data_IF_618700219271
#
_entry.id   IF_618700219271
#
_cell.length_a   1.000
_cell.length_b   1.000
_cell.length_c   1.000
_cell.angle_alpha   90.00
_cell.angle_beta   90.00
_cell.angle_gamma   90.00
#
_symmetry.space_group_name_H-M   'P 1'
#
loop_
_entity.id
_entity.type
_entity.pdbx_description
1 polymer ?
#
# COMPACT_ATOMS: atom_id res chain seq x y z
N UNK A 1 16.52 -26.19 -7.36
CA UNK A 1 15.01 -26.31 -6.41
C UNK A 1 14.20 -25.72 -7.20
N UNK A 2 13.05 -26.52 -8.22
CA UNK A 2 12.00 -25.58 -8.44
C UNK A 2 11.24 -24.71 -7.90
N UNK A 3 11.07 -25.00 -6.30
CA UNK A 3 10.45 -24.23 -5.67
C UNK A 3 10.73 -22.50 -5.26
N UNK A 4 12.16 -22.10 -6.03
CA UNK A 4 12.72 -21.07 -5.61
C UNK A 4 12.22 -20.41 -7.47
N UNK A 5 12.14 -20.96 -8.51
CA UNK A 5 11.55 -20.62 -10.13
C UNK A 5 10.72 -19.67 -10.11
N UNK A 6 9.36 -19.63 -9.29
CA UNK A 6 8.14 -18.19 -8.71
C UNK A 6 8.95 -17.26 -7.78
N UNK A 7 9.84 -17.40 -6.85
CA UNK A 7 10.42 -16.05 -6.97
C UNK A 7 11.61 -14.98 -7.47
N UNK A 8 12.25 -15.77 -8.65
CA UNK A 8 13.07 -15.19 -9.31
C UNK A 8 12.43 -14.36 -10.18
N UNK A 9 11.15 -13.90 -10.51
CA UNK A 9 10.50 -13.38 -11.73
C UNK A 9 9.68 -12.21 -10.82
N UNK A 10 9.38 -12.60 -9.42
CA UNK A 10 8.21 -11.62 -8.55
C UNK A 10 8.77 -10.98 -8.09
N UNK A 11 8.24 -9.55 -8.43
CA UNK A 11 8.22 -7.99 -7.63
C UNK A 11 8.35 -7.94 -6.20
N UNK A 12 7.48 -9.01 -5.71
CA UNK A 12 7.28 -8.94 -3.94
C UNK A 12 8.51 -9.21 -3.27
N UNK A 13 9.24 -10.27 -3.93
CA UNK A 13 10.51 -10.86 -2.98
C UNK A 13 11.31 -9.94 -2.81
N UNK A 14 12.05 -8.75 -3.26
CA UNK A 14 12.97 -7.71 -3.12
C UNK A 14 12.06 -6.74 -2.30
N UNK A 15 11.05 -6.88 -2.77
CA UNK A 15 10.28 -5.87 -1.67
C UNK A 15 10.29 -6.10 0.07
N UNK A 16 10.39 -7.02 0.07
CA UNK A 16 9.67 -8.24 1.55
C UNK A 16 11.48 -8.29 1.79
N UNK A 17 12.53 -8.36 0.90
CA UNK A 17 14.11 -8.37 1.67
C UNK A 17 14.31 -7.24 2.33
N UNK A 18 13.83 -6.02 1.73
CA UNK A 18 14.25 -4.64 2.27
C UNK A 18 13.38 -4.14 3.25
N UNK A 19 12.15 -4.55 3.24
CA UNK A 19 11.05 -4.24 4.41
C UNK A 19 11.60 -5.13 5.65
N UNK A 20 12.39 -6.29 5.23
CA UNK A 20 13.07 -7.14 6.82
C UNK A 20 14.52 -6.18 7.09
N UNK A 21 14.97 -6.15 5.99
CA UNK A 21 16.42 -5.25 6.40
C UNK A 21 16.25 -4.08 7.22
N UNK A 22 14.53 -3.31 6.65
CA UNK A 22 14.87 -1.51 7.42
C UNK A 22 14.41 -2.21 8.68
N UNK A 23 13.25 -3.08 8.90
CA UNK A 23 13.03 -3.32 10.31
C UNK A 23 13.35 -4.37 11.37
N UNK A 24 14.47 -5.12 10.56
CA UNK A 24 15.47 -5.80 11.31
C UNK A 24 15.60 -5.78 12.92
N UNK A 25 16.07 -4.66 13.27
CA UNK A 25 16.08 -3.72 14.86
C UNK A 25 14.38 -4.18 15.25
N UNK A 26 13.69 -3.42 14.87
CA UNK A 26 12.39 -3.42 15.57
C UNK A 26 12.07 -5.07 15.70
N UNK A 27 12.19 -5.92 14.36
CA UNK A 27 11.66 -7.45 14.53
C UNK A 27 12.99 -8.27 15.75
N UNK A 28 14.03 -7.80 15.64
CA UNK A 28 15.12 -8.38 16.52
C UNK A 28 14.71 -8.20 17.93
N UNK A 29 14.16 -6.62 18.47
CA UNK A 29 13.49 -6.55 19.92
C UNK A 29 12.31 -7.69 19.88
N UNK A 30 11.63 -6.96 19.43
CA UNK A 30 10.01 -8.00 19.71
C UNK A 30 10.10 -9.53 19.57
N UNK A 31 11.05 -9.90 18.74
CA UNK A 31 11.49 -11.61 18.75
C UNK A 31 11.98 -11.65 20.54
N UNK A 32 13.44 -11.07 20.94
CA UNK A 32 13.81 -10.57 22.22
C UNK A 32 12.52 -10.81 23.21
N UNK A 33 12.08 -9.69 23.04
CA UNK A 33 10.80 -10.07 24.49
C UNK A 33 9.51 -10.96 24.07
N UNK A 34 9.71 -11.33 23.01
CA UNK A 34 8.85 -12.32 22.58
C UNK A 34 9.67 -13.59 23.41
N UNK A 35 10.81 -13.95 23.04
CA UNK A 35 11.59 -14.77 24.17
C UNK A 35 11.38 -14.86 25.62
N UNK A 36 11.77 -13.82 26.11
CA UNK A 36 11.97 -13.12 27.72
C UNK A 36 10.50 -13.28 28.10
N UNK A 37 9.51 -13.61 27.76
CA UNK A 37 8.24 -13.38 27.79
C UNK A 37 7.56 -14.95 28.48
N UNK A 38 8.05 -15.55 26.92
CA UNK A 38 7.84 -16.97 27.05
C UNK A 38 8.78 -18.11 28.07
N UNK A 39 10.10 -17.75 28.37
CA UNK A 39 10.57 -18.53 29.24
C UNK A 39 10.16 -17.74 30.59
N UNK A 40 9.94 -16.47 30.73
CA UNK A 40 9.42 -15.98 32.13
C UNK A 40 8.13 -17.04 32.32
N UNK A 41 6.89 -16.79 31.55
CA UNK A 41 6.04 -17.76 31.64
C UNK A 41 6.41 -19.51 32.05
N UNK A 42 7.42 -19.62 31.06
CA UNK A 42 7.47 -21.06 31.29
C UNK A 42 7.77 -21.80 32.63
N UNK A 43 8.53 -20.77 33.18
CA UNK A 43 9.51 -20.98 34.45
C UNK A 43 8.12 -20.48 35.65
N UNK A 44 7.50 -20.27 35.59
CA UNK A 44 6.00 -19.82 36.21
C UNK A 44 5.00 -20.28 36.10
N UNK A 45 5.10 -21.20 34.92
CA UNK A 45 3.86 -22.41 34.68
C UNK A 45 4.39 -23.75 35.22
N UNK A 46 6.23 -24.20 35.40
CA UNK A 46 6.25 -25.28 35.77
C UNK A 46 6.84 -25.34 37.44
N UNK A 47 6.88 -23.90 38.11
CA UNK A 47 6.91 -23.87 39.22
C UNK A 47 5.63 -24.09 40.09
N UNK A 48 4.44 -23.39 39.57
CA UNK A 48 3.14 -23.82 39.60
C UNK A 48 2.25 -24.76 39.68
N UNK A 49 2.87 -25.87 38.62
CA UNK A 49 2.05 -26.83 38.41
C UNK A 49 2.83 -27.57 38.56
N UNK A 50 4.31 -28.15 38.46
CA UNK A 50 5.24 -29.19 38.60
C UNK A 50 4.50 -30.69 39.49
N UNK A 51 3.98 -29.61 40.55
CA UNK A 51 3.78 -30.78 42.26
C UNK A 51 1.75 -31.20 41.79
N UNK A 52 1.52 -30.85 41.20
CA UNK A 52 0.14 -31.40 40.82
C UNK A 52 0.34 -32.20 39.25
N UNK A 53 0.67 -31.82 38.29
CA UNK A 53 1.32 -31.78 36.76
C UNK A 53 2.44 -32.57 36.82
N UNK A 54 3.27 -33.53 37.19
CA UNK A 54 4.44 -33.44 36.91
C UNK A 54 4.60 -34.14 35.25
N UNK A 55 3.55 -34.81 35.00
CA UNK A 55 3.77 -35.57 33.55
C UNK A 55 3.58 -34.26 32.19
N UNK A 56 2.92 -33.65 32.51
CA UNK A 56 2.62 -32.22 31.81
C UNK A 56 3.68 -30.77 31.80
N UNK A 57 4.18 -30.58 33.80
CA UNK A 57 4.95 -29.65 33.64
C UNK A 57 6.12 -29.76 34.71
N UNK A 58 6.65 -31.21 34.57
CA UNK A 58 7.17 -31.62 34.90
C UNK A 58 9.14 -31.26 34.61
N UNK A 59 9.17 -30.54 33.43
CA UNK A 59 10.59 -29.75 33.42
C UNK A 59 9.92 -28.32 32.38
N UNK A 60 11.52 -27.41 32.62
CA UNK A 60 10.86 -26.06 31.89
C UNK A 60 10.71 -26.58 30.30
N UNK A 61 11.31 -27.20 29.56
CA UNK A 61 11.13 -27.62 28.12
C UNK A 61 9.30 -27.68 28.19
N UNK A 62 8.67 -28.95 28.51
CA UNK A 62 7.50 -29.26 28.56
C UNK A 62 6.84 -27.96 28.87
N UNK A 63 6.97 -26.87 29.78
CA UNK A 63 6.36 -26.06 30.17
C UNK A 63 6.31 -24.78 29.20
N UNK A 64 7.30 -24.75 28.68
CA UNK A 64 7.95 -23.93 27.27
C UNK A 64 7.19 -24.11 25.89
N UNK A 65 6.80 -25.58 26.14
CA UNK A 65 5.26 -25.99 24.81
C UNK A 65 4.30 -25.43 25.28
N UNK A 66 3.87 -25.50 26.15
CA UNK A 66 2.25 -25.10 26.83
C UNK A 66 2.47 -23.46 26.72
N UNK A 67 3.84 -22.44 26.94
CA UNK A 67 3.85 -21.37 26.54
C UNK A 67 3.72 -21.03 25.16
N UNK A 68 4.73 -21.41 24.38
CA UNK A 68 4.73 -21.23 23.08
C UNK A 68 2.77 -21.23 22.87
N UNK A 69 2.17 -22.43 22.96
CA UNK A 69 0.75 -22.49 22.43
C UNK A 69 -0.09 -21.55 22.89
N UNK A 70 -0.24 -21.38 24.11
CA UNK A 70 -0.82 -19.96 24.76
C UNK A 70 -0.38 -18.98 24.44
N UNK A 71 0.95 -18.37 24.35
CA UNK A 71 1.66 -16.72 23.74
C UNK A 71 0.97 -16.80 22.73
N UNK A 72 1.13 -18.03 21.62
CA UNK A 72 0.51 -17.85 20.12
C UNK A 72 -1.04 -17.87 19.54
N UNK A 73 -1.78 -18.24 21.00
CA UNK A 73 -3.41 -18.58 20.55
C UNK A 73 -3.82 -19.45 19.44
N UNK A 74 -3.38 -20.56 20.06
CA UNK A 74 -2.92 -21.81 18.90
C UNK A 74 -4.09 -22.76 19.94
N UNK A 75 -3.69 -22.85 21.42
CA UNK A 75 -4.01 -23.44 22.21
C UNK A 75 -4.77 -25.01 22.49
N UNK A 76 -3.89 -25.56 21.72
CA UNK A 76 -4.08 -27.44 21.86
C UNK A 76 -4.95 -27.94 22.61
N UNK A 77 -4.85 -27.57 24.00
CA UNK A 77 -5.56 -28.30 25.17
C UNK A 77 -5.32 -29.40 25.53
N UNK A 78 -3.81 -30.09 24.85
CA UNK A 78 -3.06 -31.05 25.61
C UNK A 78 -2.29 -30.57 27.01
N UNK A 79 -2.16 -29.85 27.46
CA UNK A 79 -1.60 -28.95 28.74
C UNK A 79 -2.20 -28.04 28.87
N UNK A 80 -2.96 -28.35 30.29
CA UNK A 80 -3.67 -26.94 30.40
C UNK A 80 -3.33 -26.92 32.36
N UNK A 81 -3.06 -25.70 32.90
CA UNK A 81 -2.75 -25.78 34.17
C UNK A 81 -4.29 -25.92 35.30
N UNK A 82 -4.21 -26.53 36.00
CA UNK A 82 -5.06 -27.14 36.79
C UNK A 82 -5.62 -25.98 38.21
N UNK A 83 -4.80 -25.69 38.89
CA UNK A 83 -4.44 -24.56 39.81
C UNK A 83 -4.72 -23.20 39.76
N UNK A 84 -5.47 -22.99 40.54
CA UNK A 84 -6.30 -21.02 40.54
C UNK A 84 -5.19 -20.36 40.00
N UNK A 85 -3.92 -20.08 40.98
CA UNK A 85 -2.72 -19.68 40.18
C UNK A 85 -2.41 -19.62 38.80
N UNK A 86 -2.43 -21.23 38.27
CA UNK A 86 -1.72 -21.01 36.76
C UNK A 86 -2.80 -20.91 36.02
N UNK A 87 -4.02 -20.50 36.01
CA UNK A 87 -5.13 -20.66 35.09
C UNK A 87 -5.25 -18.77 35.20
N UNK A 88 -4.88 -18.14 36.37
CA UNK A 88 -4.76 -16.79 36.53
C UNK A 88 -3.76 -15.86 35.64
N UNK A 89 -2.25 -16.96 35.61
CA UNK A 89 -1.49 -16.61 34.92
C UNK A 89 -1.86 -17.05 33.43
N UNK A 90 -2.59 -18.25 33.03
CA UNK A 90 -2.48 -18.07 31.56
C UNK A 90 -3.33 -17.27 31.17
N UNK A 91 -4.59 -16.41 31.46
CA UNK A 91 -5.44 -14.92 31.39
C UNK A 91 -4.21 -13.93 30.92
N UNK A 92 -3.46 -13.79 31.83
CA UNK A 92 -2.33 -12.93 31.44
C UNK A 92 -1.18 -13.39 30.65
N UNK A 93 -1.30 -14.57 29.91
CA UNK A 93 -0.22 -14.20 29.14
C UNK A 93 -1.19 -14.62 27.53
N UNK A 94 -2.23 -15.20 27.57
CA UNK A 94 -3.43 -15.01 26.46
C UNK A 94 -3.09 -13.36 26.17
N UNK A 95 -3.37 -12.40 26.84
CA UNK A 95 -3.47 -11.19 26.39
C UNK A 95 -2.31 -10.37 26.15
N UNK A 96 -1.01 -11.07 27.25
CA UNK A 96 0.49 -10.40 26.56
C UNK A 96 0.30 -10.81 25.05
N UNK A 97 0.46 -12.41 24.52
CA UNK A 97 0.26 -12.49 23.42
C UNK A 97 0.01 -11.87 22.10
N UNK A 98 -1.39 -11.62 22.17
CA UNK A 98 -2.16 -10.94 21.35
C UNK A 98 -1.86 -9.60 21.15
N UNK A 99 -1.08 -8.90 22.08
CA UNK A 99 0.14 -7.76 22.17
C UNK A 99 1.39 -8.36 21.45
N UNK A 100 2.07 -8.96 21.91
CA UNK A 100 3.36 -9.01 21.06
C UNK A 100 2.73 -9.47 19.40
N UNK A 101 1.91 -10.30 19.11
CA UNK A 101 1.52 -10.53 17.79
C UNK A 101 1.14 -9.35 16.99
N UNK A 102 0.35 -8.32 17.63
CA UNK A 102 0.40 -7.18 17.25
C UNK A 102 0.99 -6.24 16.78
N UNK A 103 2.48 -6.41 17.29
CA UNK A 103 3.27 -5.36 17.44
C UNK A 103 4.14 -6.30 16.14
N UNK A 104 4.26 -7.55 15.95
CA UNK A 104 5.11 -8.13 14.91
C UNK A 104 4.05 -7.83 13.83
N UNK A 105 2.89 -7.68 13.57
CA UNK A 105 2.14 -7.43 12.71
C UNK A 105 2.41 -6.08 12.09
N UNK A 106 2.30 -5.13 12.87
CA UNK A 106 2.10 -3.69 12.83
C UNK A 106 3.24 -3.42 12.10
N UNK A 107 5.08 -3.85 13.01
CA UNK A 107 6.12 -3.67 12.49
C UNK A 107 6.03 -3.57 10.98
N UNK A 108 5.88 -5.30 10.43
CA UNK A 108 5.66 -5.46 9.27
C UNK A 108 4.61 -4.76 8.47
N UNK A 109 3.57 -4.57 8.87
CA UNK A 109 2.77 -3.92 8.23
C UNK A 109 3.39 -2.40 7.34
N UNK A 110 3.37 -1.62 8.70
CA UNK A 110 4.52 0.12 8.91
C UNK A 110 5.19 -0.11 7.84
N UNK A 111 6.53 -1.28 7.50
CA UNK A 111 7.58 -1.67 6.65
C UNK A 111 6.74 -1.67 5.73
N UNK A 112 6.18 -2.39 5.03
CA UNK A 112 5.65 -2.64 3.39
C UNK A 112 4.71 -1.45 3.17
N UNK A 113 4.17 -0.91 4.03
CA UNK A 113 3.46 0.67 3.78
C UNK A 113 4.21 1.69 3.78
N UNK A 114 5.30 1.42 3.89
CA UNK A 114 6.51 2.64 3.24
C UNK A 114 7.24 2.46 2.10
N UNK A 115 7.49 0.93 1.89
CA UNK A 115 8.28 0.61 1.04
C UNK A 115 7.18 0.64 -0.28
N UNK A 116 6.34 0.17 -0.18
CA UNK A 116 5.16 0.07 -1.07
C UNK A 116 5.23 1.58 -1.79
N UNK A 117 4.51 2.68 -1.34
CA UNK A 117 4.85 4.20 -1.30
C UNK A 117 5.75 4.63 -1.60
N UNK A 118 7.25 4.18 -1.17
CA UNK A 118 9.01 4.79 -1.42
C UNK A 118 8.81 4.16 -3.30
N UNK A 119 8.75 2.83 -3.57
CA UNK A 119 8.94 2.51 -5.21
C UNK A 119 7.62 3.29 -5.92
N UNK A 120 6.39 3.94 -5.78
CA UNK A 120 5.30 4.80 -6.42
C UNK A 120 6.13 6.28 -6.55
N UNK A 121 7.14 6.76 -5.90
CA UNK A 121 7.81 7.75 -5.54
C UNK A 121 9.04 7.84 -6.29
N UNK A 122 9.90 6.68 -6.96
CA UNK A 122 10.82 7.20 -7.51
C UNK A 122 10.52 6.34 -9.20
N UNK A 123 9.93 6.01 -9.09
CA UNK A 123 9.34 5.36 -10.68
C UNK A 123 8.63 6.89 -11.28
N UNK A 124 7.56 7.67 -10.62
CA UNK A 124 6.62 8.78 -10.39
C UNK A 124 7.81 10.06 -10.81
N UNK A 125 8.75 9.87 -10.09
CA UNK A 125 9.45 10.84 -10.32
C UNK A 125 10.53 10.88 -11.87
N UNK A 126 11.16 10.02 -12.21
CA UNK A 126 10.94 9.65 -13.91
C UNK A 126 9.94 10.24 -15.15
N UNK A 127 8.79 9.76 -13.95
CA UNK A 127 7.22 9.78 -15.31
C UNK A 127 6.67 11.31 -15.42
N UNK A 128 6.98 11.67 -13.98
CA UNK A 128 6.80 13.48 -13.84
C UNK A 128 7.55 14.34 -14.78
N UNK A 129 8.95 13.79 -14.94
CA UNK A 129 9.55 14.58 -15.84
C UNK A 129 9.61 14.84 -16.97
N UNK A 130 8.75 13.37 -17.72
CA UNK A 130 8.15 13.59 -18.84
C UNK A 130 7.18 14.44 -19.15
N UNK A 131 6.38 14.91 -18.20
CA UNK A 131 4.93 15.67 -18.30
C UNK A 131 5.71 17.64 -18.72
N UNK A 132 5.34 17.96 -19.56
CA UNK A 132 6.07 19.48 -19.62
C UNK A 132 5.38 20.39 -18.38
N UNK A 133 3.89 19.98 -17.98
CA UNK A 133 3.16 20.78 -17.32
C UNK A 133 4.13 21.25 -15.62
N UNK A 134 4.66 20.03 -15.40
CA UNK A 134 5.32 20.23 -13.73
C UNK A 134 6.73 20.71 -13.83
N UNK A 135 7.35 20.87 -15.32
CA UNK A 135 8.98 21.65 -14.70
C UNK A 135 8.42 22.79 -14.84
N UNK A 136 7.50 23.58 -14.40
CA UNK A 136 7.34 24.82 -13.46
C UNK A 136 7.29 24.63 -12.15
N UNK A 137 7.38 23.83 -11.66
CA UNK A 137 6.81 23.72 -9.94
C UNK A 137 8.13 23.94 -9.24
N UNK A 138 8.21 24.49 -8.33
CA UNK A 138 9.17 24.83 -7.50
C UNK A 138 9.49 23.00 -6.31
N UNK A 139 10.87 22.72 -6.58
CA UNK A 139 10.87 21.28 -5.75
C UNK A 139 10.47 20.79 -4.52
N UNK A 140 9.66 21.48 -3.65
CA UNK A 140 9.00 21.54 -2.56
C UNK A 140 7.34 20.55 -3.29
N UNK A 141 7.04 21.75 -3.60
CA UNK A 141 5.21 21.13 -4.86
C UNK A 141 5.36 20.13 -5.40
N UNK A 142 6.93 19.92 -6.39
CA UNK A 142 6.88 18.76 -7.00
C UNK A 142 6.73 17.37 -5.91
N UNK A 143 7.46 17.58 -4.85
CA UNK A 143 7.48 16.37 -4.07
C UNK A 143 6.01 15.82 -3.39
N UNK A 144 5.03 17.10 -3.08
CA UNK A 144 3.58 16.94 -2.94
C UNK A 144 2.93 16.34 -3.98
N UNK A 145 2.79 16.33 -5.26
CA UNK A 145 2.10 16.04 -6.57
C UNK A 145 2.77 14.44 -6.58
N UNK A 146 4.26 14.71 -6.78
CA UNK A 146 4.95 13.05 -7.01
C UNK A 146 3.68 11.69 -6.10
N UNK A 147 3.80 12.42 -4.65
CA UNK A 147 3.49 11.57 -3.78
C UNK A 147 1.93 11.08 -3.94
N UNK A 148 1.19 12.17 -4.64
CA UNK A 148 -0.23 12.00 -4.67
C UNK A 148 -0.30 11.43 -6.10
N UNK A 149 0.41 11.19 -7.25
CA UNK A 149 0.27 10.67 -8.60
C UNK A 149 0.54 8.97 -8.13
N UNK A 150 -0.49 8.52 -8.81
CA UNK A 150 -0.71 6.61 -8.78
C UNK A 150 -0.38 6.25 -10.11
N UNK A 151 0.66 5.65 -10.61
CA UNK A 151 1.61 5.06 -11.42
C UNK A 151 -0.14 3.61 -12.38
N UNK A 152 -0.25 3.61 -13.39
CA UNK A 152 -1.19 3.09 -13.83
C UNK A 152 -0.58 2.50 -14.81
N UNK A 153 -0.61 1.29 -15.45
CA UNK A 153 -0.11 0.84 -17.10
C UNK A 153 -1.91 0.23 -17.16
N UNK A 154 -1.66 0.32 -18.85
CA UNK A 154 -3.14 0.36 -19.37
C UNK A 154 -2.96 -0.85 -20.34
N UNK A 155 -3.19 -2.09 -20.57
CA UNK A 155 -2.92 -2.58 -22.62
C UNK A 155 -3.74 -1.94 -23.24
N UNK A 156 -3.34 -2.60 -24.69
CA UNK A 156 -3.68 -1.96 -25.74
C UNK A 156 -5.24 -2.30 -25.89
N UNK A 157 -6.33 -1.44 -26.05
CA UNK A 157 -7.57 -1.79 -26.40
C UNK A 157 -8.10 -1.61 -24.72
N UNK A 158 -7.49 -1.51 -24.12
CA UNK A 158 -8.31 -1.14 -22.82
C UNK A 158 -9.55 0.30 -22.93
N UNK A 159 -10.44 -0.01 -22.27
CA UNK A 159 -11.27 1.66 -22.07
C UNK A 159 -10.93 2.04 -20.43
N UNK A 160 -10.20 2.90 -20.40
CA UNK A 160 -9.63 3.87 -19.43
C UNK A 160 -10.55 4.65 -18.16
N UNK A 161 -11.55 5.33 -19.40
CA UNK A 161 -12.84 5.67 -18.98
C UNK A 161 -14.11 6.10 -19.67
N UNK A 162 -15.22 6.20 -18.95
CA UNK A 162 -16.26 6.04 -20.50
C UNK A 162 -17.58 7.33 -20.03
N UNK A 163 -17.24 7.78 -21.59
CA UNK A 163 -18.42 9.22 -21.38
C UNK A 163 -19.60 8.95 -20.14
N UNK A 164 -20.36 9.59 -20.06
CA UNK A 164 -21.35 10.10 -18.54
C UNK A 164 -21.04 9.00 -17.63
N UNK A 165 -19.53 8.70 -17.27
CA UNK A 165 -19.66 8.32 -16.15
C UNK A 165 -18.78 9.26 -14.83
N UNK A 166 -19.32 9.37 -13.70
CA UNK A 166 -18.53 10.14 -12.81
C UNK A 166 -16.94 10.32 -13.25
N UNK A 167 -16.51 11.68 -13.36
CA UNK A 167 -15.12 11.95 -13.69
C UNK A 167 -14.52 12.08 -11.93
N UNK A 168 -13.63 11.17 -10.71
CA UNK A 168 -12.77 11.84 -10.01
C UNK A 168 -11.44 11.97 -10.14
N UNK A 169 -11.11 11.60 -11.30
CA UNK A 169 -9.60 11.69 -11.56
C UNK A 169 -9.58 12.15 -12.81
N UNK A 170 -8.14 12.72 -12.84
CA UNK A 170 -7.51 12.99 -14.35
C UNK A 170 -6.28 12.60 -14.93
N UNK A 171 -5.61 11.89 -16.00
CA UNK A 171 -4.69 11.31 -16.11
C UNK A 171 -3.56 11.75 -17.24
N UNK A 172 -2.17 11.86 -16.78
CA UNK A 172 -1.57 12.30 -17.88
C UNK A 172 -0.58 10.99 -18.17
N UNK A 173 -0.96 11.18 -19.24
CA UNK A 173 0.60 10.22 -20.62
C UNK A 173 1.63 10.09 -20.55
N UNK A 174 2.59 9.15 -19.84
CA UNK A 174 3.64 9.01 -19.89
C UNK A 174 4.69 8.21 -21.31
N UNK A 175 3.77 7.16 -21.07
CA UNK A 175 4.40 6.58 -22.64
C UNK A 175 3.10 5.69 -23.12
N UNK A 176 3.20 5.47 -24.32
CA UNK A 176 2.34 5.13 -25.12
C UNK A 176 0.66 6.08 -25.68
N UNK A 177 0.16 5.56 -26.69
CA UNK A 177 -1.15 6.50 -27.11
C UNK A 177 -2.57 6.25 -26.49
N UNK A 178 -3.34 6.94 -26.28
CA UNK A 178 -4.85 6.83 -25.90
C UNK A 178 -5.67 7.68 -26.91
N UNK A 179 -6.98 6.81 -27.23
CA UNK A 179 -7.71 7.54 -28.11
C UNK A 179 -8.96 7.77 -27.49
N UNK A 180 -9.63 9.00 -27.87
CA UNK A 180 -10.24 10.03 -27.51
C UNK A 180 -11.36 10.12 -28.46
N UNK A 181 -12.76 9.24 -27.63
CA UNK A 181 -13.95 9.10 -28.59
C UNK A 181 -14.78 10.32 -28.40
N UNK A 182 -14.10 11.20 -29.67
CA UNK A 182 -15.20 12.41 -30.22
C UNK A 182 -15.64 11.99 -31.73
N UNK A 183 -16.47 13.14 -32.07
CA UNK A 183 -17.06 12.72 -33.69
C UNK A 183 -15.80 13.00 -34.54
N UNK A 184 -14.71 13.86 -33.89
CA UNK A 184 -13.46 13.60 -34.72
C UNK A 184 -12.55 13.35 -33.48
N UNK A 185 -12.42 11.69 -34.17
CA UNK A 185 -11.35 10.83 -33.04
C UNK A 185 -10.03 11.77 -32.78
N UNK A 186 -9.65 11.92 -31.82
CA UNK A 186 -7.82 12.90 -30.95
C UNK A 186 -7.91 11.85 -30.44
N UNK A 187 -6.26 11.49 -31.25
CA UNK A 187 -5.22 10.59 -30.28
C UNK A 187 -4.18 11.72 -29.60
N UNK A 188 -3.91 10.93 -28.39
CA UNK A 188 -2.89 11.96 -27.42
C UNK A 188 -1.65 10.82 -26.75
N UNK A 189 -0.90 11.26 -26.82
CA UNK A 189 0.51 10.41 -26.89
C UNK A 189 1.08 10.69 -25.69
N UNK A 190 3.00 11.13 -25.46
CA UNK A 190 3.44 11.34 -24.11
C UNK A 190 3.82 12.63 -24.11
N UNK A 191 3.61 12.82 -22.82
CA UNK A 191 3.12 14.32 -22.20
C UNK A 191 1.88 15.10 -22.16
N UNK A 192 1.12 14.48 -22.74
CA UNK A 192 -0.45 14.85 -22.66
C UNK A 192 -1.13 14.66 -21.48
N UNK A 193 -2.32 15.37 -21.26
CA UNK A 193 -3.44 14.84 -20.06
C UNK A 193 -4.65 15.20 -20.76
N UNK A 194 -5.44 14.43 -19.87
CA UNK A 194 -7.06 14.04 -20.23
C UNK A 194 -7.77 13.87 -18.71
N UNK A 195 -9.23 14.10 -18.62
CA UNK A 195 -10.24 14.42 -17.69
C UNK A 195 -10.35 15.16 -16.62
N UNK A 196 -9.49 16.63 -16.94
CA UNK A 196 -9.37 17.39 -16.42
C UNK A 196 -10.70 18.37 -16.35
N UNK A 197 -11.94 18.39 -17.69
CA UNK A 197 -12.87 18.67 -17.65
C UNK A 197 -13.60 18.34 -16.51
N UNK A 198 -13.99 17.07 -16.20
CA UNK A 198 -14.68 16.65 -15.54
C UNK A 198 -14.36 16.79 -13.70
N UNK A 199 -13.51 17.46 -13.42
CA UNK A 199 -12.58 17.86 -12.15
C UNK A 199 -13.07 19.25 -11.74
N UNK A 200 -13.08 19.84 -13.28
CA UNK A 200 -13.20 21.51 -13.00
C UNK A 200 -14.65 21.70 -13.36
N UNK A 201 -15.10 21.41 -14.14
CA UNK A 201 -16.95 21.42 -14.53
C UNK A 201 -17.61 20.99 -13.27
N UNK A 202 -17.49 19.68 -12.76
CA UNK A 202 -18.09 18.60 -11.95
C UNK A 202 -19.13 17.99 -12.99
N UNK A 203 -18.83 18.03 -14.15
CA UNK A 203 -19.68 17.24 -15.32
C UNK A 203 -19.11 15.80 -15.16
N UNK A 204 -20.01 14.80 -15.95
CA UNK A 204 -19.51 13.94 -15.76
C UNK A 204 -18.16 13.61 -16.94
N UNK A 205 -17.86 12.61 -17.53
CA UNK A 205 -16.52 12.26 -18.68
C UNK A 205 -17.41 12.49 -19.61
N UNK A 206 -17.12 13.67 -20.34
CA UNK A 206 -17.24 13.93 -22.03
C UNK A 206 -17.21 13.11 -22.81
N UNK A 207 -16.43 11.95 -22.88
CA UNK A 207 -15.61 11.24 -23.92
C UNK A 207 -15.02 10.01 -23.36
N UNK A 208 -15.41 9.35 -23.87
CA UNK A 208 -14.66 7.32 -23.84
C UNK A 208 -13.33 7.94 -24.03
N UNK A 209 -12.43 7.96 -23.51
CA UNK A 209 -10.93 7.31 -23.76
C UNK A 209 -10.54 6.17 -23.20
N UNK A 210 -9.80 5.74 -24.77
CA UNK A 210 -9.26 3.97 -24.47
C UNK A 210 -8.00 3.69 -24.88
N UNK A 211 -6.88 3.21 -24.22
CA UNK A 211 -5.58 2.64 -25.08
C UNK A 211 -5.28 2.12 -26.57
N UNK A 212 -4.83 3.16 -27.46
CA UNK A 212 -4.50 2.59 -28.37
C UNK A 212 -3.19 1.78 -28.75
N UNK A 213 -2.72 1.86 -27.49
CA UNK A 213 -1.38 1.49 -27.15
C UNK A 213 -1.23 0.17 -26.09
N UNK A 214 -0.07 -0.06 -25.86
CA UNK A 214 -0.04 -0.43 -23.71
C UNK A 214 0.43 1.46 -23.75
N UNK A 215 -0.22 1.48 -22.64
CA UNK A 215 -0.03 2.93 -21.79
C UNK A 215 0.40 3.03 -20.50
N UNK A 216 1.14 3.72 -20.14
CA UNK A 216 1.59 3.93 -18.67
C UNK A 216 1.30 5.56 -18.40
N UNK A 217 0.04 5.69 -17.56
CA UNK A 217 -0.24 6.59 -17.07
C UNK A 217 -0.26 7.30 -16.01
N UNK A 218 -0.28 8.29 -15.45
CA UNK A 218 -0.04 9.06 -14.13
C UNK A 218 -1.47 9.12 -13.85
N UNK A 219 -2.66 8.84 -12.84
CA UNK A 219 -3.45 9.56 -12.26
C UNK A 219 -3.44 10.13 -10.58
N UNK A 220 -4.17 11.57 -10.95
CA UNK A 220 -4.39 12.47 -10.04
C UNK A 220 -5.74 12.41 -9.62
N UNK A 221 -6.16 12.18 -8.18
CA UNK A 221 -7.91 12.63 -7.41
C UNK A 221 -8.03 13.87 -7.58
N UNK A 222 -9.25 14.19 -7.73
CA UNK A 222 -9.47 15.88 -7.40
C UNK A 222 -9.61 16.10 -6.38
N UNK A 223 -9.40 15.91 -5.37
CA UNK A 223 -8.97 16.57 -4.22
C UNK A 223 -7.25 16.53 -4.36
N UNK A 224 -6.71 15.90 -4.93
CA UNK A 224 -4.95 16.12 -4.74
C UNK A 224 -4.75 17.32 -5.69
N UNK A 225 -5.55 17.35 -6.77
CA UNK A 225 -5.33 18.20 -7.88
C UNK A 225 -6.56 19.88 -7.71
N UNK A 226 -7.47 19.48 -6.69
CA UNK A 226 -7.54 20.85 -5.71
C UNK A 226 -6.50 21.27 -4.92
N UNK A 227 -5.61 20.91 -4.28
CA UNK A 227 -4.51 21.01 -3.93
C UNK A 227 -3.28 21.90 -4.59
N UNK A 228 -3.31 20.70 -5.62
CA UNK A 228 -2.01 21.37 -6.50
C UNK A 228 -2.62 22.94 -7.24
N UNK A 229 -3.98 23.20 -7.94
CA UNK A 229 -4.53 24.43 -8.24
C UNK A 229 -4.40 25.60 -6.94
N UNK A 230 -4.76 25.06 -6.14
CA UNK A 230 -4.18 26.25 -5.12
C UNK A 230 -3.54 26.63 -4.47
N UNK A 231 -2.19 25.63 -5.02
CA UNK A 231 -0.91 25.72 -4.58
C UNK A 231 -0.18 26.72 -5.72
N UNK A 232 -0.69 26.38 -7.00
CA UNK A 232 -0.02 26.69 -8.33
C UNK A 232 -0.88 27.67 -9.10
N UNK A 233 -1.53 28.66 -8.80
CA UNK A 233 -2.21 29.15 -9.73
C UNK A 233 -2.00 29.24 -11.25
N UNK A 234 -0.66 29.13 -11.62
CA UNK A 234 0.15 29.26 -13.01
C UNK A 234 -0.35 28.02 -13.71
N UNK A 235 -0.07 26.53 -13.40
CA UNK A 235 -0.59 25.54 -13.29
C UNK A 235 -2.08 25.31 -13.67
N UNK A 236 -2.67 26.07 -12.73
CA UNK A 236 -4.57 26.32 -12.64
C UNK A 236 -4.79 26.86 -13.61
N UNK A 237 -4.03 27.75 -14.20
CA UNK A 237 -4.50 28.61 -15.65
C UNK A 237 -3.88 27.71 -16.73
N UNK A 238 -3.06 27.01 -16.84
CA UNK A 238 -2.59 25.99 -18.52
C UNK A 238 -3.52 25.25 -18.08
N UNK A 239 -4.15 24.23 -17.06
CA UNK A 239 -4.89 23.50 -17.37
C UNK A 239 -6.54 24.30 -17.42
N UNK A 240 -7.29 25.03 -17.01
CA UNK A 240 -8.21 26.01 -16.82
C UNK A 240 -8.56 26.29 -18.83
N UNK A 241 -7.08 27.05 -19.11
CA UNK A 241 -6.93 27.21 -20.65
C UNK A 241 -6.94 26.21 -21.28
N UNK A 242 -6.78 25.03 -21.75
CA UNK A 242 -6.97 23.56 -21.92
C UNK A 242 -7.88 22.89 -21.95
N UNK A 243 -8.55 23.11 -20.69
CA UNK A 243 -10.38 22.68 -20.20
C UNK A 243 -10.81 23.39 -21.68
N UNK A 244 -11.21 24.95 -21.58
CA UNK A 244 -11.65 25.92 -22.69
C UNK A 244 -11.37 25.56 -23.56
N UNK A 245 -10.07 25.59 -24.31
CA UNK A 245 -9.93 24.79 -25.65
C UNK A 245 -10.48 23.30 -26.24
N UNK A 246 -10.62 22.37 -25.83
CA UNK A 246 -10.88 21.30 -25.46
C UNK A 246 -12.26 20.88 -25.44
N UNK A 247 -13.37 21.84 -24.64
CA UNK A 247 -14.52 22.24 -24.75
C UNK A 247 -15.21 23.16 -26.13
N UNK A 248 -14.23 23.80 -26.65
CA UNK A 248 -14.54 24.27 -27.71
C UNK A 248 -14.62 23.08 -28.58
N UNK A 249 -14.11 22.50 -28.57
CA UNK A 249 -13.60 21.34 -29.99
C UNK A 249 -15.01 19.84 -29.91
N UNK A 250 -15.62 20.11 -28.20
CA UNK A 250 -16.67 19.32 -28.19
C UNK A 250 -17.77 19.93 -28.45
N UNK A 251 -18.82 19.30 -29.28
CA UNK A 251 -20.03 19.40 -29.43
C UNK A 251 -20.70 20.42 -28.22
N UNK A 252 -21.75 21.53 -28.12
CA UNK A 252 -22.80 21.20 -27.50
C UNK A 252 -23.97 20.06 -27.59
N UNK A 253 -23.97 19.68 -26.64
CA UNK A 253 -25.51 18.71 -26.81
C UNK A 253 -26.75 19.56 -26.72
#
# INVERSE_FOLDING_TARGET
VWLLKPLRDSTFFPVLGRVLANEARNLIGVTTLFGVVLFGVALAGYVIERGIQPEKFGSIPQAMWWAVVTLSTTGYGDAIPQSFAGRVLSGAVMMSGIGIFALWAGILATGFYQEVRRGDFVRNWQLVAAVPLFEKLGPAMLVEIVRALRPRTVPAGAVICRIGEPGDQMFFVVEGRVSVATPNPVELGPGAFFGEMALITGEPRMATVSAATVVSLLSLHSVDFQMLCGSSPEIAEIIRKTALERRGTAPMA
#
